data_IF_851307189449
#
_entry.id   IF_851307189449
#
_cell.length_a   1.000
_cell.length_b   1.000
_cell.length_c   1.000
_cell.angle_alpha   90.00
_cell.angle_beta   90.00
_cell.angle_gamma   90.00
#
_symmetry.space_group_name_H-M   'P 1'
#
loop_
_entity.id
_entity.type
_entity.pdbx_description
1 polymer ?
#
# COMPACT_ATOMS: atom_id res chain seq x y z
N UNK A 1 -26.23 -9.84 -1.38
CA UNK A 1 -25.58 -11.02 -1.79
C UNK A 1 -25.14 -10.92 -2.91
N UNK A 2 -23.80 -11.58 -3.61
CA UNK A 2 -23.02 -11.01 -4.37
C UNK A 2 -22.50 -12.07 -5.33
N UNK A 3 -22.74 -11.94 -6.93
CA UNK A 3 -22.46 -12.71 -7.61
C UNK A 3 -20.70 -12.79 -7.27
N UNK A 4 -19.98 -13.57 -8.08
CA UNK A 4 -18.01 -13.59 -8.69
C UNK A 4 -17.73 -12.07 -9.77
N UNK A 5 -19.09 -12.49 -10.24
CA UNK A 5 -19.02 -11.38 -11.33
C UNK A 5 -19.02 -9.74 -11.02
N UNK A 6 -20.34 -9.33 -9.94
CA UNK A 6 -20.45 -8.58 -9.09
C UNK A 6 -19.39 -7.88 -8.40
N UNK A 7 -18.78 -8.81 -7.55
CA UNK A 7 -17.67 -8.84 -6.78
C UNK A 7 -16.35 -8.19 -7.82
N UNK A 8 -16.17 -8.85 -9.00
CA UNK A 8 -15.51 -8.66 -9.58
C UNK A 8 -15.29 -7.20 -10.51
N UNK A 9 -16.67 -6.71 -10.44
CA UNK A 9 -16.92 -4.96 -10.93
C UNK A 9 -16.24 -4.37 -9.80
N UNK A 10 -17.08 -5.04 -8.21
CA UNK A 10 -17.37 -3.93 -7.25
C UNK A 10 -15.75 -3.93 -7.28
N UNK A 11 -14.72 -4.30 -6.87
CA UNK A 11 -13.38 -4.63 -6.28
C UNK A 11 -12.04 -4.28 -7.23
N UNK A 12 -12.75 -4.23 -8.75
CA UNK A 12 -12.04 -4.38 -10.15
C UNK A 12 -10.88 -5.51 -10.16
N UNK A 13 -11.17 -6.63 -9.28
CA UNK A 13 -10.18 -7.67 -9.70
C UNK A 13 -10.77 -8.73 -10.98
N UNK A 14 -9.93 -9.61 -11.31
CA UNK A 14 -10.08 -10.70 -12.04
C UNK A 14 -11.36 -11.89 -11.98
N UNK A 15 -11.98 -12.55 -11.89
CA UNK A 15 -12.58 -13.28 -11.79
C UNK A 15 -11.72 -14.41 -11.47
N UNK A 16 -10.88 -14.90 -12.00
CA UNK A 16 -9.55 -15.74 -11.97
C UNK A 16 -8.55 -15.21 -10.38
N UNK A 17 -8.45 -13.76 -9.93
CA UNK A 17 -8.13 -13.50 -8.99
C UNK A 17 -9.14 -14.03 -7.57
N UNK A 18 -10.30 -13.64 -7.54
CA UNK A 18 -11.10 -14.26 -6.90
C UNK A 18 -11.52 -15.43 -6.83
N UNK A 19 -11.30 -16.68 -7.53
CA UNK A 19 -11.05 -17.91 -7.63
C UNK A 19 -10.00 -18.17 -6.64
N UNK A 20 -8.55 -17.86 -7.03
CA UNK A 20 -7.53 -17.91 -6.36
C UNK A 20 -7.74 -17.68 -4.89
N UNK A 21 -8.41 -16.72 -4.89
CA UNK A 21 -8.71 -16.27 -2.95
C UNK A 21 -9.36 -17.49 -2.16
N UNK A 22 -10.57 -17.76 -2.94
CA UNK A 22 -11.27 -19.04 -2.42
C UNK A 22 -10.87 -20.24 -2.28
N UNK A 23 -9.55 -21.07 -3.68
CA UNK A 23 -8.76 -21.95 -3.66
C UNK A 23 -8.02 -21.28 -2.52
N UNK A 24 -7.39 -21.02 -2.27
CA UNK A 24 -6.72 -20.86 -1.37
C UNK A 24 -7.05 -20.47 0.36
N UNK A 25 -8.22 -20.65 0.41
CA UNK A 25 -9.59 -20.83 1.28
C UNK A 25 -9.58 -19.61 2.31
N UNK A 26 -9.30 -18.42 1.65
CA UNK A 26 -9.76 -16.99 2.02
C UNK A 26 -11.19 -16.91 2.55
N UNK A 27 -12.30 -17.69 1.76
CA UNK A 27 -13.76 -17.61 2.02
C UNK A 27 -14.43 -18.63 2.44
N UNK A 28 -13.60 -19.34 3.49
CA UNK A 28 -14.82 -20.56 3.55
C UNK A 28 -15.82 -20.24 3.96
N UNK A 29 -16.63 -19.49 4.17
CA UNK A 29 -17.84 -19.20 4.90
C UNK A 29 -18.80 -19.32 3.29
N UNK A 30 -18.10 -18.81 2.04
CA UNK A 30 -19.26 -18.72 0.80
C UNK A 30 -20.62 -19.88 0.90
N UNK A 31 -21.59 -19.04 0.93
CA UNK A 31 -22.94 -19.38 1.12
C UNK A 31 -22.88 -19.77 0.01
N UNK A 32 -23.71 -21.20 -0.69
CA UNK A 32 -24.43 -21.35 -1.71
C UNK A 32 -25.87 -21.21 -2.32
N UNK A 33 -26.33 -20.65 -3.48
CA UNK A 33 -27.67 -20.27 -3.85
C UNK A 33 -27.44 -21.16 -4.92
N UNK A 34 -28.50 -21.34 -5.27
CA UNK A 34 -29.28 -22.51 -6.51
C UNK A 34 -27.67 -22.90 -7.12
N UNK A 35 -26.74 -23.44 -6.05
CA UNK A 35 -25.33 -24.33 -6.86
C UNK A 35 -24.34 -23.15 -6.80
N UNK A 36 -24.46 -21.69 -7.14
CA UNK A 36 -23.39 -20.79 -7.14
C UNK A 36 -23.02 -20.03 -5.78
N UNK A 37 -21.97 -19.81 -5.83
CA UNK A 37 -21.18 -19.49 -4.32
C UNK A 37 -21.82 -18.02 -4.39
N UNK A 38 -21.61 -17.11 -2.96
CA UNK A 38 -22.35 -15.92 -3.22
C UNK A 38 -21.47 -15.43 -2.04
N UNK A 39 -21.31 -13.91 -2.07
CA UNK A 39 -20.43 -13.11 -1.02
C UNK A 39 -21.90 -12.65 -0.55
N UNK A 40 -21.92 -12.58 0.68
CA UNK A 40 -22.34 -11.49 2.22
C UNK A 40 -21.62 -10.59 2.22
N UNK A 41 -22.01 -9.55 2.83
CA UNK A 41 -21.17 -8.43 3.54
C UNK A 41 -20.52 -8.99 4.46
N UNK A 42 -20.18 -9.55 5.31
CA UNK A 42 -19.21 -10.30 5.80
C UNK A 42 -17.56 -10.86 4.78
N UNK A 43 -17.94 -11.31 3.69
CA UNK A 43 -17.41 -11.51 2.46
C UNK A 43 -16.55 -10.48 2.30
N UNK A 44 -17.41 -9.08 1.73
CA UNK A 44 -16.76 -8.24 0.82
C UNK A 44 -15.76 -7.37 2.20
N UNK A 45 -16.24 -7.05 3.29
CA UNK A 45 -15.12 -6.96 4.40
C UNK A 45 -13.94 -7.61 4.64
N UNK A 46 -14.53 -9.04 4.51
CA UNK A 46 -12.86 -9.45 4.23
C UNK A 46 -12.07 -9.32 3.34
N UNK A 47 -12.83 -9.42 2.21
CA UNK A 47 -12.02 -8.84 0.86
C UNK A 47 -11.37 -7.39 1.20
N UNK A 48 -11.67 -6.36 1.21
CA UNK A 48 -11.15 -5.40 1.33
C UNK A 48 -10.29 -5.55 2.28
N UNK A 49 -9.88 -5.99 3.91
CA UNK A 49 -8.85 -6.03 4.52
C UNK A 49 -7.45 -7.15 3.61
N UNK A 50 -8.09 -8.17 2.64
CA UNK A 50 -7.24 -9.06 2.04
C UNK A 50 -6.51 -8.32 1.20
N UNK A 51 -7.36 -7.21 0.16
CA UNK A 51 -6.63 -6.23 -0.53
C UNK A 51 -5.65 -5.39 0.11
N UNK A 52 -6.39 -5.03 1.19
CA UNK A 52 -5.49 -3.79 1.77
C UNK A 52 -4.02 -4.61 2.32
N UNK A 53 -3.99 -5.87 2.54
CA UNK A 53 -2.70 -6.60 2.79
C UNK A 53 -2.44 -6.81 2.13
N UNK A 54 -2.56 -7.30 0.90
CA UNK A 54 -1.76 -7.76 -0.67
C UNK A 54 -1.25 -6.35 -1.00
N UNK A 55 -1.92 -5.24 -0.93
CA UNK A 55 -1.51 -3.84 -1.44
C UNK A 55 -0.14 -3.25 -0.63
N UNK A 56 -0.28 -3.45 0.64
CA UNK A 56 0.56 -3.18 1.41
C UNK A 56 1.67 -4.28 1.56
N UNK A 57 1.93 -5.08 0.76
CA UNK A 57 3.24 -6.22 0.47
C UNK A 57 2.89 -7.49 1.16
N UNK A 58 2.08 -8.31 1.49
CA UNK A 58 1.93 -9.23 2.62
C UNK A 58 1.07 -10.44 1.42
N UNK A 59 2.06 -11.41 2.13
CA UNK A 59 2.28 -12.17 0.84
C UNK A 59 0.45 -13.50 1.31
N UNK A 60 0.06 -13.90 0.51
CA UNK A 60 -0.78 -14.81 0.28
C UNK A 60 -0.89 -15.92 1.66
N UNK A 61 0.31 -16.44 2.18
CA UNK A 61 0.47 -17.33 3.05
C UNK A 61 0.05 -16.37 3.92
N UNK A 62 0.90 -15.16 4.47
CA UNK A 62 0.63 -14.54 5.60
C UNK A 62 -0.47 -14.65 5.88
N UNK A 63 -1.34 -13.54 4.78
CA UNK A 63 -2.82 -13.50 4.64
C UNK A 63 -3.99 -14.46 5.35
N UNK A 64 -3.58 -15.75 4.85
CA UNK A 64 -3.85 -17.14 5.08
C UNK A 64 -3.86 -17.00 6.88
N UNK A 65 -3.08 -17.31 7.23
CA UNK A 65 -2.03 -17.18 9.29
C UNK A 65 -3.35 -15.94 9.80
N UNK A 66 -3.30 -14.82 9.19
CA UNK A 66 -4.43 -14.06 9.94
C UNK A 66 -5.99 -14.33 9.46
N UNK A 67 -6.27 -14.94 8.59
CA UNK A 67 -7.83 -15.60 8.59
C UNK A 67 -7.86 -16.73 9.24
N UNK A 68 -6.80 -17.34 9.65
CA UNK A 68 -7.35 -18.75 10.51
C UNK A 68 -7.39 -17.96 12.01
N UNK A 69 -6.41 -16.84 12.02
CA UNK A 69 -6.59 -16.49 13.85
C UNK A 69 -8.07 -15.66 14.03
N UNK A 70 -8.59 -15.18 12.71
CA UNK A 70 -10.19 -14.63 13.18
C UNK A 70 -10.77 -15.84 12.98
N UNK A 71 -10.91 -16.93 12.64
CA UNK A 71 -11.60 -17.58 13.08
C UNK A 71 -11.59 -18.56 13.96
N UNK A 72 -10.13 -18.67 14.64
CA UNK A 72 -10.06 -18.96 16.03
C UNK A 72 -10.42 -18.02 17.21
N UNK A 73 -11.75 -16.87 17.01
CA UNK A 73 -11.50 -15.72 17.45
C UNK A 73 -10.85 -14.72 18.78
N UNK A 74 -11.82 -15.01 20.00
CA UNK A 74 -10.83 -13.45 20.70
C UNK A 74 -9.23 -13.74 21.20
N UNK A 75 -9.32 -15.44 21.00
CA UNK A 75 -8.03 -15.90 21.63
C UNK A 75 -6.93 -15.72 20.82
N UNK A 76 -7.05 -14.66 19.86
CA UNK A 76 -6.34 -14.64 18.80
C UNK A 76 -5.84 -12.95 18.69
N UNK A 77 -6.79 -12.34 19.16
CA UNK A 77 -6.61 -11.06 19.29
C UNK A 77 -5.19 -10.61 19.29
N UNK A 78 -4.65 -11.00 20.05
CA UNK A 78 -3.05 -10.34 20.56
C UNK A 78 -2.25 -10.36 19.26
N UNK A 79 -2.30 -11.58 18.69
CA UNK A 79 -1.52 -12.05 16.94
C UNK A 79 -2.20 -11.31 16.20
N UNK A 80 -3.60 -10.63 15.71
CA UNK A 80 -3.82 -9.89 15.16
C UNK A 80 -3.57 -8.49 15.18
N UNK A 81 -3.38 -8.02 16.43
CA UNK A 81 -3.41 -6.81 16.92
C UNK A 81 -1.74 -6.72 16.16
N UNK A 82 -0.62 -7.60 16.76
CA UNK A 82 0.76 -7.65 16.49
C UNK A 82 0.84 -7.27 15.34
N UNK A 83 0.44 -8.47 14.52
CA UNK A 83 0.63 -8.35 12.82
C UNK A 83 0.26 -6.85 12.43
N UNK A 84 -0.69 -6.29 12.76
CA UNK A 84 -1.57 -5.27 11.91
C UNK A 84 0.00 -3.88 12.61
N UNK A 85 -0.13 -4.38 13.75
CA UNK A 85 1.43 -2.91 14.27
C UNK A 85 2.74 -3.34 13.44
N UNK A 86 2.77 -4.90 13.12
CA UNK A 86 4.40 -4.61 12.20
C UNK A 86 3.88 -4.33 10.75
N UNK A 87 2.87 -4.66 9.92
CA UNK A 87 2.66 -3.88 8.51
C UNK A 87 2.41 -2.51 8.90
N UNK A 88 2.07 -1.65 9.84
CA UNK A 88 1.74 -0.58 10.21
C UNK A 88 3.04 -0.10 10.15
N UNK A 89 4.14 -0.44 10.55
CA UNK A 89 5.63 0.03 10.78
C UNK A 89 6.29 0.04 9.40
N UNK A 90 6.04 -0.98 9.01
CA UNK A 90 6.18 -1.31 7.29
C UNK A 90 5.85 -0.22 6.40
N UNK A 91 5.01 -0.06 6.36
CA UNK A 91 3.87 0.97 5.50
C UNK A 91 4.77 2.40 6.11
N UNK A 92 4.40 2.73 7.12
CA UNK A 92 5.49 3.95 7.78
C UNK A 92 6.66 4.11 7.29
N UNK A 93 7.50 3.40 7.02
CA UNK A 93 9.07 3.52 6.85
C UNK A 93 9.14 2.97 5.21
N UNK A 94 8.31 2.72 4.59
CA UNK A 94 8.03 2.62 2.93
C UNK A 94 7.33 4.16 2.88
N UNK A 95 6.45 4.80 3.66
CA UNK A 95 5.97 6.02 3.36
C UNK A 95 7.21 7.45 3.73
N UNK A 96 8.21 7.24 4.23
CA UNK A 96 9.38 8.02 4.51
C UNK A 96 10.37 8.03 3.39
N UNK A 97 10.49 6.94 2.96
CA UNK A 97 11.60 6.47 2.07
C UNK A 97 10.76 6.78 0.54
N UNK A 98 9.93 7.48 0.69
CA UNK A 98 8.68 7.55 -1.16
C UNK A 98 8.78 9.29 -0.65
N UNK A 99 8.85 9.66 0.57
CA UNK A 99 9.01 11.05 0.96
C UNK A 99 10.55 11.75 0.69
N UNK A 100 11.30 11.01 0.96
CA UNK A 100 12.36 10.99 0.94
C UNK A 100 13.09 11.10 -0.44
N UNK A 101 12.18 10.14 -1.72
CA UNK A 101 12.58 10.14 -2.43
C UNK A 101 11.78 11.53 -3.66
N UNK A 102 10.81 11.68 -3.61
CA UNK A 102 9.81 12.44 -3.73
C UNK A 102 10.47 14.11 -3.23
N UNK A 103 11.29 14.18 -2.33
CA UNK A 103 11.73 15.50 -1.94
C UNK A 103 13.28 15.69 -3.32
N UNK A 104 14.27 14.54 -3.81
CA UNK A 104 14.66 14.47 -4.35
C UNK A 104 14.21 14.83 -5.57
N UNK A 105 13.22 14.36 -5.84
CA UNK A 105 12.60 14.81 -7.78
C UNK A 105 12.37 16.50 -7.63
N UNK A 106 11.57 16.62 -6.45
CA UNK A 106 11.07 18.32 -6.30
C UNK A 106 12.44 18.90 -6.65
N UNK A 107 13.48 18.41 -5.42
CA UNK A 107 14.58 19.18 -5.90
C UNK A 107 15.09 19.72 -7.45
N UNK A 108 15.38 17.77 -8.18
CA UNK A 108 15.49 18.17 -8.87
C UNK A 108 14.66 18.89 -10.39
N UNK A 109 13.25 18.99 -10.30
CA UNK A 109 12.63 19.71 -10.91
C UNK A 109 12.79 21.12 -10.72
N UNK A 110 12.81 21.89 -9.37
CA UNK A 110 12.97 23.30 -9.55
C UNK A 110 15.07 23.95 -9.82
N UNK A 111 15.10 22.54 -9.94
CA UNK A 111 16.97 22.62 -10.29
C UNK A 111 17.07 23.27 -11.86
N UNK A 112 16.60 22.05 -12.65
CA UNK A 112 16.35 22.28 -14.43
C UNK A 112 15.64 23.13 -14.51
N UNK A 113 14.30 23.87 -13.87
CA UNK A 113 13.79 24.88 -14.36
C UNK A 113 14.53 26.06 -13.87
N UNK A 114 14.93 26.27 -13.03
CA UNK A 114 16.62 27.14 -12.71
C UNK A 114 17.63 27.58 -14.10
N UNK A 115 17.97 25.97 -14.27
CA UNK A 115 19.30 25.89 -15.37
C UNK A 115 19.18 26.37 -16.30
N UNK A 116 17.46 25.90 -16.55
CA UNK A 116 16.68 26.45 -18.22
C UNK A 116 16.68 27.98 -18.27
N UNK A 117 16.72 28.45 -16.92
CA UNK A 117 16.13 30.11 -16.76
C UNK A 117 17.61 31.00 -16.85
N UNK A 118 18.45 30.05 -16.32
CA UNK A 118 20.12 30.82 -16.31
C UNK A 118 20.82 30.38 -17.68
N UNK A 119 20.30 29.67 -18.24
CA UNK A 119 21.04 28.89 -19.80
C UNK A 119 22.23 28.34 -19.47
N UNK A 120 22.77 27.80 -17.85
CA UNK A 120 23.86 26.82 -17.06
C UNK A 120 23.38 26.33 -16.01
N UNK A 121 24.56 25.59 -15.44
CA UNK A 121 24.12 25.39 -14.15
C UNK A 121 25.25 25.88 -12.85
N UNK A 122 25.66 26.82 -13.50
CA UNK A 122 26.73 27.46 -12.33
C UNK A 122 26.17 28.19 -11.25
N UNK A 123 25.13 28.81 -11.52
CA UNK A 123 24.19 29.65 -10.62
C UNK A 123 24.08 28.69 -9.51
N UNK A 124 23.17 27.72 -9.66
CA UNK A 124 22.63 26.50 -8.68
C UNK A 124 24.03 26.31 -7.94
N UNK A 125 25.05 25.86 -8.28
CA UNK A 125 26.26 25.26 -8.08
C UNK A 125 27.20 25.95 -7.18
N UNK A 126 26.82 26.99 -7.58
CA UNK A 126 27.17 28.42 -6.21
C UNK A 126 26.18 28.40 -5.45
N UNK A 127 25.31 27.81 -5.05
CA UNK A 127 24.47 28.17 -3.75
C UNK A 127 24.52 26.53 -3.39
N UNK A 128 25.16 25.86 -3.45
CA UNK A 128 25.31 24.42 -3.08
C UNK A 128 26.22 24.20 -2.00
N UNK A 129 26.28 23.64 -1.20
CA UNK A 129 24.89 22.93 -0.21
C UNK A 129 23.82 23.50 0.26
N UNK A 130 24.38 24.90 0.89
CA UNK A 130 23.63 25.33 1.89
C UNK A 130 23.12 26.62 1.55
N UNK A 131 23.03 26.99 0.78
CA UNK A 131 22.68 28.29 0.38
C UNK A 131 21.29 28.63 -1.23
N UNK A 132 20.81 27.59 -0.70
CA UNK A 132 19.32 26.93 -1.28
C UNK A 132 18.37 27.79 -1.27
N UNK A 133 17.09 28.46 -1.91
CA UNK A 133 16.11 28.72 -1.39
C UNK A 133 15.49 28.07 -0.36
N UNK A 134 15.35 28.84 0.55
CA UNK A 134 14.83 27.96 2.67
C UNK A 134 13.72 26.73 2.15
N UNK A 135 13.04 26.61 0.60
CA UNK A 135 11.88 25.29 0.48
C UNK A 135 13.04 24.60 -0.06
N UNK A 136 13.66 24.66 -1.20
CA UNK A 136 14.29 24.08 -1.94
C UNK A 136 15.69 23.58 -0.39
N UNK A 137 16.05 24.62 -0.35
CA UNK A 137 17.62 23.68 1.12
C UNK A 137 16.54 22.47 1.74
N UNK A 138 15.37 23.05 2.21
CA UNK A 138 14.78 21.80 3.02
C UNK A 138 14.40 20.42 2.26
N UNK A 139 13.91 20.38 1.19
CA UNK A 139 13.87 19.43 -0.04
C UNK A 139 15.32 18.55 -0.17
N UNK A 140 16.40 19.78 -0.46
CA UNK A 140 17.72 19.38 -0.57
C UNK A 140 18.03 18.33 0.58
N UNK A 141 18.17 18.45 1.70
CA UNK A 141 18.43 18.21 2.74
C UNK A 141 17.85 17.00 3.22
N UNK A 142 16.58 16.79 3.47
CA UNK A 142 15.16 15.74 3.96
C UNK A 142 15.52 14.42 2.74
N UNK A 143 15.99 14.71 1.62
CA UNK A 143 16.32 14.21 0.49
C UNK A 143 17.81 12.74 0.57
N UNK A 144 18.57 13.65 1.26
CA UNK A 144 20.07 12.88 2.23
C UNK A 144 19.93 12.95 3.31
N UNK A 145 18.66 12.65 4.07
CA UNK A 145 18.63 12.29 5.56
C UNK A 145 19.26 13.36 6.65
N UNK A 146 19.65 14.71 6.06
CA UNK A 146 19.71 15.54 6.96
C UNK A 146 18.64 16.48 7.76
#
# INVERSE_FOLDING_TARGET
MYTIGQVSEMFQLPISTLRYYDKEGLFPGLTRISGVRKFGENELERLRVIECLKQSGVEIKDIKQFMQWCEQGESTYLLRHDFFMHQKKVMEAEIEQMQKTLSMIRYKCWYYEQAMKDGSENHILEMLPDQLPQEIQALYDHARGK
#
